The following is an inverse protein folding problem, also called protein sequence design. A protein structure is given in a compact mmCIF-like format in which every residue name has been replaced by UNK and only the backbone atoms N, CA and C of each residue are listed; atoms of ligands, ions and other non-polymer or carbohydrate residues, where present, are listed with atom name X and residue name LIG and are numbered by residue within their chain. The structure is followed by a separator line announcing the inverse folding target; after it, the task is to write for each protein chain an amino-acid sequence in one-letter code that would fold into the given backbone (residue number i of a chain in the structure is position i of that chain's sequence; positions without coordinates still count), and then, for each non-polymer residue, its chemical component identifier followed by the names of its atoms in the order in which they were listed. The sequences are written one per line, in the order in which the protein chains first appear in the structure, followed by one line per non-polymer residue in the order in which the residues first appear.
data_IF_954931582823
#
_entry.id   IF_954931582823
#
_cell.length_a   1.000
_cell.length_b   1.000
_cell.length_c   1.000
_cell.angle_alpha   90.00
_cell.angle_beta   90.00
_cell.angle_gamma   90.00
#
_symmetry.space_group_name_H-M   'P 1'
#
loop_
_entity.id
_entity.type
_entity.pdbx_description
1 polymer ?
#
# COMPACT_ATOMS: atom_id res chain seq x y z
N UNK A 1 14.84 -24.99 11.80
CA UNK A 1 13.95 -24.68 13.07
C UNK A 1 13.86 -22.62 12.20
N UNK A 2 15.11 -22.28 11.84
CA UNK A 2 14.73 -20.70 11.70
C UNK A 2 13.87 -20.35 10.78
N UNK A 3 13.56 -20.84 9.82
CA UNK A 3 12.28 -20.58 8.83
C UNK A 3 11.02 -21.14 9.22
N UNK A 4 10.72 -22.13 10.37
CA UNK A 4 9.41 -22.22 11.14
C UNK A 4 8.85 -20.74 11.81
N UNK A 5 9.91 -19.92 12.55
CA UNK A 5 9.73 -18.91 12.95
C UNK A 5 9.15 -17.47 12.38
N UNK A 6 10.11 -17.75 10.69
CA UNK A 6 10.00 -16.17 10.31
C UNK A 6 8.96 -16.37 9.38
N UNK A 7 8.10 -17.53 9.38
CA UNK A 7 6.81 -17.81 8.83
C UNK A 7 5.36 -17.25 9.89
N UNK A 8 5.80 -18.08 11.08
CA UNK A 8 5.21 -17.53 12.37
C UNK A 8 5.43 -15.99 12.19
N UNK A 9 6.03 -15.05 12.10
CA UNK A 9 6.35 -13.52 11.96
C UNK A 9 5.70 -12.82 10.73
N UNK A 10 6.20 -13.45 9.35
CA UNK A 10 5.24 -12.74 8.34
C UNK A 10 3.95 -13.53 8.62
N UNK A 11 3.28 -13.89 9.50
CA UNK A 11 2.01 -14.56 9.12
C UNK A 11 1.21 -13.76 10.29
N UNK A 12 1.89 -13.08 11.02
CA UNK A 12 1.57 -12.11 12.46
C UNK A 12 1.39 -10.39 11.72
N UNK A 13 2.86 -10.24 11.03
CA UNK A 13 2.56 -9.43 10.56
C UNK A 13 1.30 -9.07 9.40
N UNK A 14 1.29 -10.16 8.52
CA UNK A 14 0.21 -9.77 7.67
C UNK A 14 -1.51 -9.61 8.58
N UNK A 15 -1.54 -10.66 9.50
CA UNK A 15 -2.85 -10.46 10.40
C UNK A 15 -2.79 -8.89 10.88
N UNK A 16 -1.61 -8.36 11.36
CA UNK A 16 -1.77 -7.18 11.96
C UNK A 16 -2.19 -5.88 11.05
N UNK A 17 -1.88 -6.59 9.52
CA UNK A 17 -2.12 -5.44 8.29
C UNK A 17 -3.24 -5.68 7.92
N UNK A 18 -4.01 -6.82 7.63
CA UNK A 18 -5.35 -7.12 7.56
C UNK A 18 -6.17 -6.22 8.65
N UNK A 19 -6.20 -6.33 9.44
CA UNK A 19 -7.10 -5.86 10.69
C UNK A 19 -7.21 -4.54 10.18
N UNK A 20 -6.10 -3.78 9.83
CA UNK A 20 -6.54 -2.38 8.96
C UNK A 20 -7.45 -2.36 7.63
N UNK A 21 -7.59 -3.14 6.98
CA UNK A 21 -8.23 -3.31 5.73
C UNK A 21 -9.69 -3.23 6.45
N UNK A 22 -10.08 -3.61 7.59
CA UNK A 22 -11.60 -3.50 7.89
C UNK A 22 -11.67 -2.04 8.82
N UNK A 23 -11.05 -1.37 8.44
CA UNK A 23 -11.43 0.09 8.90
C UNK A 23 -12.17 0.25 7.92
N UNK A 24 -13.45 1.06 8.34
CA UNK A 24 -13.78 1.98 6.80
C UNK A 24 -13.14 2.73 6.28
N UNK A 25 -13.35 2.95 5.21
CA UNK A 25 -12.33 4.20 4.65
C UNK A 25 -12.67 5.73 5.16
N UNK A 26 -11.97 5.88 6.08
CA UNK A 26 -12.13 6.52 7.12
C UNK A 26 -11.93 8.15 6.92
N UNK A 27 -12.45 9.08 6.86
CA UNK A 27 -12.48 10.64 6.53
C UNK A 27 -12.12 10.78 5.07
N UNK A 28 -12.68 10.91 3.97
CA UNK A 28 -12.12 11.88 2.99
C UNK A 28 -11.77 13.23 3.40
N UNK A 29 -10.26 13.34 2.80
CA UNK A 29 -9.90 14.87 3.07
C UNK A 29 -11.38 15.71 2.44
N UNK A 30 -11.32 17.15 3.61
CA UNK A 30 -11.51 18.14 3.13
C UNK A 30 -11.26 18.58 1.94
N UNK A 31 -12.30 19.41 0.61
CA UNK A 31 -11.80 20.42 -0.33
C UNK A 31 -10.80 20.83 -0.39
N UNK A 32 -10.85 21.95 0.72
CA UNK A 32 -9.24 22.30 1.22
C UNK A 32 -8.39 22.10 1.86
N UNK A 33 -8.15 20.74 2.20
CA UNK A 33 -7.20 20.18 2.45
C UNK A 33 -7.56 20.09 4.35
N UNK A 34 -6.42 19.38 5.45
CA UNK A 34 -6.47 19.12 6.75
C UNK A 34 -6.36 20.84 7.05
N UNK A 35 -5.13 21.09 6.66
CA UNK A 35 -4.60 22.15 7.54
C UNK A 35 -5.33 23.29 7.10
N UNK A 36 -6.03 23.66 6.42
CA UNK A 36 -6.86 24.87 5.67
C UNK A 36 -7.90 24.82 6.42
N UNK A 37 -8.40 23.57 6.78
CA UNK A 37 -9.86 23.34 7.33
C UNK A 37 -9.55 23.44 9.00
N UNK A 38 -8.33 23.10 9.49
CA UNK A 38 -8.37 22.89 10.91
C UNK A 38 -8.14 24.76 11.22
N UNK A 39 -7.49 24.91 10.26
CA UNK A 39 -6.90 26.42 10.95
C UNK A 39 -8.21 27.33 10.69
N UNK A 40 -8.90 27.69 9.34
CA UNK A 40 -10.11 28.03 9.65
C UNK A 40 -11.35 27.75 10.88
N UNK A 41 -11.43 26.26 11.81
CA UNK A 41 -12.12 25.82 12.26
C UNK A 41 -11.39 26.46 13.89
N UNK A 42 -9.96 26.73 13.71
CA UNK A 42 -9.50 27.52 15.18
C UNK A 42 -9.82 28.70 14.96
N UNK A 43 -10.47 29.74 14.16
CA UNK A 43 -10.37 31.00 13.92
C UNK A 43 -8.71 31.56 13.32
N UNK A 44 -8.08 30.84 12.39
CA UNK A 44 -6.76 31.33 12.70
C UNK A 44 -6.51 31.76 11.06
N UNK A 45 -5.94 33.20 11.29
CA UNK A 45 -5.41 33.65 9.84
C UNK A 45 -4.03 32.92 9.42
N UNK A 46 -4.06 33.03 7.79
CA UNK A 46 -2.40 32.50 7.62
C UNK A 46 -1.42 32.85 8.01
N UNK A 47 -1.26 34.36 8.51
CA UNK A 47 -0.21 35.11 9.41
C UNK A 47 -0.18 34.67 10.88
N UNK A 48 -0.88 34.10 11.87
CA UNK A 48 -0.71 34.03 12.55
C UNK A 48 -0.37 32.22 12.82
N UNK A 49 -0.78 31.01 11.51
CA UNK A 49 -0.14 30.04 11.51
C UNK A 49 1.44 30.35 11.35
N UNK A 50 1.51 30.79 10.27
CA UNK A 50 3.06 31.31 9.84
C UNK A 50 3.94 31.89 11.28
N UNK A 51 3.26 32.62 12.43
CA UNK A 51 4.46 33.15 13.47
C UNK A 51 4.51 31.83 14.25
N UNK A 52 3.19 30.56 14.28
CA UNK A 52 3.35 29.35 15.01
C UNK A 52 4.40 28.50 14.74
N UNK A 53 4.79 28.73 13.11
CA UNK A 53 5.73 27.91 12.55
C UNK A 53 6.81 28.36 12.38
N UNK A 54 7.27 29.51 12.74
CA UNK A 54 8.42 30.14 12.47
C UNK A 54 8.60 30.68 11.14
N UNK A 55 7.70 30.84 9.97
CA UNK A 55 7.97 30.61 8.76
C UNK A 55 6.95 32.20 8.33
N UNK A 56 7.24 32.30 6.63
CA UNK A 56 6.56 33.61 6.59
C UNK A 56 5.22 32.72 5.93
N UNK A 57 4.36 34.30 5.83
CA UNK A 57 2.95 34.11 5.25
C UNK A 57 2.87 33.47 3.89
N UNK A 58 3.38 33.79 3.32
CA UNK A 58 3.18 33.10 1.58
C UNK A 58 4.09 31.83 1.66
N UNK A 59 4.51 31.09 2.44
CA UNK A 59 4.66 29.92 2.39
C UNK A 59 3.64 28.99 3.45
N UNK A 60 2.94 29.28 4.14
CA UNK A 60 1.96 28.74 4.69
C UNK A 60 0.85 28.44 3.97
N UNK A 61 0.07 29.55 2.57
CA UNK A 61 -0.70 29.76 1.90
C UNK A 61 0.08 29.00 0.72
N UNK A 62 0.99 28.31 0.54
CA UNK A 62 2.30 27.58 -0.75
C UNK A 62 1.68 25.87 0.06
N UNK A 63 1.44 25.95 1.38
CA UNK A 63 1.65 24.86 2.09
C UNK A 63 0.55 23.95 2.19
N UNK A 64 -0.62 24.88 2.43
CA UNK A 64 -1.93 24.80 2.18
C UNK A 64 -2.41 24.42 0.84
N UNK A 65 -2.17 25.32 -0.34
CA UNK A 65 -2.34 24.90 -2.15
C UNK A 65 -1.35 23.01 -2.02
N UNK A 66 -0.23 23.07 -1.83
CA UNK A 66 0.35 22.11 -2.09
C UNK A 66 -0.19 20.37 -1.68
N UNK A 67 -0.69 20.74 -0.62
CA UNK A 67 -1.25 19.80 0.64
C UNK A 67 -2.40 18.77 -0.66
N UNK A 68 -3.70 20.10 -0.91
CA UNK A 68 -4.30 19.44 -1.93
C UNK A 68 -3.69 18.61 -3.59
N UNK A 69 -2.57 18.92 -4.09
CA UNK A 69 -1.69 18.23 -4.62
C UNK A 69 -1.09 17.26 -4.54
N UNK A 70 -1.03 16.61 -2.89
CA UNK A 70 -0.60 15.25 -2.03
C UNK A 70 1.17 15.98 -2.98
N UNK A 71 1.71 16.99 -2.71
CA UNK A 71 2.80 17.46 -2.80
C UNK A 71 4.12 17.93 -1.70
N UNK A 72 3.30 17.69 -0.74
CA UNK A 72 3.65 18.05 0.70
C UNK A 72 4.42 17.26 1.69
N UNK A 73 5.74 16.86 2.14
CA UNK A 73 6.26 16.43 2.51
C UNK A 73 5.81 15.91 3.91
N UNK A 74 5.85 14.68 4.46
CA UNK A 74 5.68 14.29 5.66
C UNK A 74 6.26 15.01 6.99
N UNK A 75 7.12 15.46 6.91
CA UNK A 75 7.82 16.75 7.83
C UNK A 75 6.97 17.81 8.42
N UNK A 76 6.36 18.16 6.97
CA UNK A 76 5.93 19.57 6.79
C UNK A 76 4.53 19.24 7.34
N UNK A 77 3.58 18.46 7.12
CA UNK A 77 2.90 17.65 7.61
C UNK A 77 2.58 17.67 9.10
N UNK A 78 3.51 16.40 9.68
CA UNK A 78 3.53 16.28 11.27
C UNK A 78 4.08 17.73 11.53
N UNK A 79 4.47 18.52 11.22
CA UNK A 79 4.71 20.02 11.83
C UNK A 79 3.58 20.75 11.96
N UNK A 80 2.79 21.21 10.67
CA UNK A 80 2.11 22.17 10.73
C UNK A 80 0.67 21.39 11.48
N UNK A 81 0.34 19.79 11.43
CA UNK A 81 -0.36 19.51 13.04
C UNK A 81 -0.35 19.36 14.25
N UNK A 82 1.33 19.68 14.32
CA UNK A 82 2.00 19.92 16.18
C UNK A 82 1.23 21.52 16.48
N UNK A 83 1.92 22.60 15.45
CA UNK A 83 1.30 23.84 15.49
C UNK A 83 0.13 23.98 15.56
N UNK A 84 -0.75 23.09 15.00
CA UNK A 84 -1.93 23.37 14.99
C UNK A 84 -2.72 22.70 16.40
N UNK A 85 -2.16 21.70 16.93
CA UNK A 85 -2.57 20.58 18.23
C UNK A 85 -3.39 19.68 17.67
N UNK A 86 -3.01 19.23 16.81
CA UNK A 86 -3.39 17.97 15.72
C UNK A 86 -2.02 16.99 16.13
N UNK A 87 -2.42 15.37 16.15
CA UNK A 87 -1.54 15.10 15.74
C UNK A 87 -1.85 14.18 14.05
N UNK A 88 -1.04 13.93 13.91
CA UNK A 88 -0.97 13.25 12.29
C UNK A 88 -0.29 12.03 12.37
N UNK A 89 -1.22 11.24 11.51
CA UNK A 89 -1.26 9.44 12.04
C UNK A 89 -1.08 9.46 10.43
N UNK A 90 -0.14 8.49 9.82
CA UNK A 90 0.06 8.14 8.46
C UNK A 90 -0.12 6.64 8.62
N UNK A 91 -1.25 5.79 7.78
CA UNK A 91 -1.10 4.26 7.89
C UNK A 91 -1.01 3.82 6.00
N UNK A 92 -0.28 2.74 6.04
CA UNK A 92 -0.76 2.17 4.59
C UNK A 92 -1.88 1.37 4.72
N UNK A 93 -3.26 1.17 4.23
CA UNK A 93 -4.44 0.30 4.44
C UNK A 93 -4.36 -0.31 3.06
N UNK A 94 -4.21 -1.67 3.26
CA UNK A 94 -4.85 -2.69 1.68
C UNK A 94 -5.51 -2.53 1.49
N UNK A 95 -6.44 -2.19 0.39
CA UNK A 95 -7.15 -2.28 -0.64
C UNK A 95 -7.98 -3.42 -0.15
N UNK A 96 -7.84 -5.03 -0.08
CA UNK A 96 -7.72 -6.09 0.35
C UNK A 96 -6.86 -6.87 1.32
N UNK A 97 -7.21 -7.85 2.08
CA UNK A 97 -6.61 -8.69 3.06
C UNK A 97 -5.04 -9.11 2.08
N UNK A 98 -4.01 -8.88 2.48
CA UNK A 98 -2.48 -9.19 1.95
C UNK A 98 -2.45 -10.77 1.62
N UNK A 99 -3.10 -11.45 2.08
CA UNK A 99 -3.35 -12.87 1.68
C UNK A 99 -3.61 -12.97 0.58
N UNK A 100 -4.79 -12.18 0.06
CA UNK A 100 -5.13 -12.23 -1.06
C UNK A 100 -5.02 -11.68 -1.87
N UNK A 101 -4.09 -10.58 -1.99
CA UNK A 101 -2.65 -9.98 -2.58
C UNK A 101 -1.88 -11.30 -3.12
N UNK A 102 -1.28 -12.24 -1.80
CA UNK A 102 0.12 -13.12 -1.76
C UNK A 102 -0.48 -13.99 -3.27
N UNK A 103 -2.17 -14.52 -2.90
CA UNK A 103 -2.57 -15.63 -3.91
C UNK A 103 -2.71 -15.43 -4.93
N UNK A 104 -3.27 -14.07 -5.46
CA UNK A 104 -3.49 -13.66 -6.77
C UNK A 104 -1.87 -13.24 -7.55
N UNK A 105 -0.98 -12.67 -6.57
CA UNK A 105 0.50 -12.72 -7.53
C UNK A 105 0.95 -14.11 -7.40
N UNK A 106 1.01 -14.99 -6.72
CA UNK A 106 1.17 -16.39 -7.08
C UNK A 106 0.26 -17.26 -7.89
N UNK A 107 -0.71 -17.02 -8.29
CA UNK A 107 -1.71 -17.51 -9.45
C UNK A 107 -1.20 -16.65 -10.61
N UNK A 108 -0.79 -15.56 -10.56
CA UNK A 108 -0.15 -14.61 -12.03
C UNK A 108 1.01 -14.80 -12.45
N UNK A 109 2.05 -15.44 -11.56
CA UNK A 109 3.34 -15.39 -11.83
C UNK A 109 3.11 -17.05 -12.14
N UNK A 110 2.54 -18.09 -11.48
CA UNK A 110 2.31 -19.29 -12.00
C UNK A 110 1.81 -19.48 -13.62
N UNK A 111 0.68 -18.94 -13.46
CA UNK A 111 0.14 -18.71 -14.95
C UNK A 111 1.31 -17.85 -16.06
N UNK A 112 2.15 -17.37 -15.89
CA UNK A 112 2.75 -16.93 -16.32
C UNK A 112 4.11 -18.04 -17.05
N UNK A 113 4.52 -18.64 -16.22
CA UNK A 113 5.48 -19.59 -15.89
C UNK A 113 4.63 -20.81 -17.13
N UNK A 114 3.39 -21.20 -16.73
CA UNK A 114 3.03 -22.38 -17.15
C UNK A 114 2.51 -21.96 -18.35
N UNK A 115 2.29 -20.91 -18.93
CA UNK A 115 2.11 -20.39 -20.56
C UNK A 115 3.24 -20.12 -21.50
N UNK A 116 4.24 -19.88 -20.63
CA UNK A 116 5.97 -20.27 -20.90
C UNK A 116 6.26 -21.19 -21.65
N UNK A 117 6.33 -21.89 -21.15
CA UNK A 117 6.03 -23.54 -21.09
C UNK A 117 5.48 -24.35 -21.86
N UNK A 118 4.24 -24.06 -21.60
CA UNK A 118 3.24 -24.67 -22.66
C UNK A 118 3.33 -24.45 -24.03
N UNK A 119 3.66 -23.33 -24.38
CA UNK A 119 3.79 -22.69 -25.79
C UNK A 119 5.45 -23.69 -26.18
N UNK A 120 6.47 -23.58 -25.43
CA UNK A 120 7.58 -24.69 -26.11
C UNK A 120 6.99 -25.77 -26.14
N UNK A 121 6.73 -26.29 -25.31
CA UNK A 121 5.92 -27.71 -25.29
C UNK A 121 4.70 -27.99 -26.83
N UNK A 122 3.99 -27.24 -27.00
CA UNK A 122 3.60 -27.26 -28.20
C UNK A 122 4.24 -27.05 -29.36
N UNK A 123 5.49 -26.28 -29.33
CA UNK A 123 6.36 -26.28 -30.45
C UNK A 123 6.83 -27.87 -30.51
N UNK A 124 7.00 -28.49 -29.00
CA UNK A 124 7.49 -29.61 -29.67
C UNK A 124 6.50 -31.17 -29.55
N UNK A 125 5.55 -30.60 -29.74
CA UNK A 125 4.59 -31.65 -30.32
C UNK A 125 3.45 -32.34 -28.84
N UNK A 126 3.98 -31.71 -27.98
CA UNK A 126 3.30 -32.29 -26.73
C UNK A 126 2.40 -30.81 -25.96
N UNK A 127 1.20 -31.12 -26.83
CA UNK A 127 0.06 -29.63 -26.27
C UNK A 127 -0.45 -30.54 -25.10
N UNK A 128 -0.41 -29.56 -24.29
CA UNK A 128 -1.33 -29.77 -23.06
C UNK A 128 -2.76 -29.21 -23.22
N UNK A 129 -3.58 -29.97 -21.98
CA UNK A 129 -4.83 -29.63 -22.62
C UNK A 129 -5.18 -28.36 -21.05
N UNK A 130 -6.40 -27.72 -21.83
CA UNK A 130 -6.64 -26.19 -20.66
C UNK A 130 -6.85 -26.44 -19.42
N UNK A 131 -7.37 -28.50 -19.28
CA UNK A 131 -7.63 -28.41 -17.49
C UNK A 131 -6.28 -29.09 -16.97
N UNK A 132 -5.82 -29.62 -17.63
CA UNK A 132 -4.04 -30.14 -17.18
C UNK A 132 -3.44 -28.76 -16.89
N UNK A 133 -3.24 -27.73 -17.76
CA UNK A 133 -2.73 -26.45 -17.91
C UNK A 133 -3.08 -25.95 -16.22
N UNK A 134 -4.58 -25.80 -15.75
CA UNK A 134 -4.92 -24.97 -14.94
C UNK A 134 -4.73 -25.96 -13.56
N UNK A 135 -4.59 -27.42 -13.75
CA UNK A 135 -4.16 -28.08 -12.72
C UNK A 135 -2.34 -27.58 -12.47
N UNK A 136 -1.68 -27.47 -13.55
CA UNK A 136 -0.18 -26.95 -12.83
C UNK A 136 0.09 -25.97 -12.49
N UNK A 137 -0.83 -24.68 -12.87
CA UNK A 137 -0.51 -23.07 -12.62
C UNK A 137 -1.65 -23.23 -10.62
N UNK A 138 -2.39 -24.16 -10.76
CA UNK A 138 -2.68 -24.12 -9.04
C UNK A 138 -1.93 -24.82 -8.55
N UNK A 139 -1.18 -25.88 -8.68
CA UNK A 139 0.23 -26.32 -8.00
C UNK A 139 1.27 -25.80 -7.97
N UNK A 140 1.29 -24.79 -8.97
CA UNK A 140 2.59 -24.24 -8.78
C UNK A 140 2.22 -22.50 -8.06
N UNK A 141 0.94 -22.13 -8.52
CA UNK A 141 0.63 -21.40 -7.10
C UNK A 141 0.52 -21.29 -5.99
N UNK A 142 0.69 -22.83 -5.50
CA UNK A 142 0.63 -23.76 -3.89
C UNK A 142 1.85 -23.27 -3.60
N UNK A 143 2.92 -24.16 -4.37
CA UNK A 143 4.33 -24.06 -4.27
C UNK A 143 4.79 -22.94 -3.71
N UNK A 144 4.49 -21.84 -4.91
CA UNK A 144 5.07 -20.17 -4.63
C UNK A 144 4.76 -19.55 -3.63
N UNK A 145 3.42 -19.71 -2.91
CA UNK A 145 2.77 -19.48 -1.61
C UNK A 145 3.82 -20.47 -0.50
N UNK A 146 4.20 -21.32 -0.67
CA UNK A 146 5.23 -21.64 0.38
C UNK A 146 6.39 -21.09 0.55
N UNK A 147 6.61 -20.85 -0.72
CA UNK A 147 8.34 -19.96 -0.41
C UNK A 147 7.80 -18.40 -0.86
N UNK A 148 7.22 -17.77 -0.36
CA UNK A 148 6.69 -15.86 -0.74
C UNK A 148 7.84 -15.17 -1.17
N UNK A 149 9.42 -15.44 -1.08
CA UNK A 149 9.96 -14.58 -1.17
C UNK A 149 10.24 -15.09 -3.41
N UNK A 150 9.53 -15.90 -3.49
CA UNK A 150 9.86 -16.02 -5.14
C UNK A 150 8.62 -15.40 -5.71
N UNK A 151 7.50 -14.87 -5.07
CA UNK A 151 6.80 -14.06 -5.48
C UNK A 151 7.16 -12.73 -6.04
N UNK A 152 8.34 -12.34 -5.71
CA UNK A 152 9.10 -11.01 -6.00
C UNK A 152 10.48 -11.26 -6.85
N UNK A 153 10.84 -11.82 -7.23
CA UNK A 153 11.92 -12.27 -7.61
C UNK A 153 11.95 -11.98 -9.43
N UNK A 154 12.08 -11.37 -9.93
CA UNK A 154 12.21 -11.10 -11.33
C UNK A 154 12.14 -12.20 -12.27
N UNK A 155 11.44 -12.57 -13.34
CA UNK A 155 11.34 -13.71 -14.12
C UNK A 155 12.19 -13.36 -15.26
#
# INVERSE_FOLDING_TARGET
MKNKFKMLEQKQLIQKLNQLSTLPPSFSRPKEGWIRTVRKALSMTTTQLAKKLGIQQSRVSEIEKVEILNQLNLKTLMHTAEALGCRFEYAFIPEKPLDDLLKERAFALAKQKVDYISHHMMLEGQALTEEEKNTQIQELAEELLRAPRKLWEDL
#
